data_IF_597272250104
#
_entry.id   IF_597272250104
#
_cell.length_a   1.000
_cell.length_b   1.000
_cell.length_c   1.000
_cell.angle_alpha   90.00
_cell.angle_beta   90.00
_cell.angle_gamma   90.00
#
_symmetry.space_group_name_H-M   'P 1'
#
loop_
_entity.id
_entity.type
_entity.pdbx_description
1 polymer ?
#
# COMPACT_ATOMS: atom_id res chain seq x y z
N UNK A 1 -46.70 13.47 -17.58
CA UNK A 1 -45.56 13.75 -18.00
C UNK A 1 -44.51 12.73 -17.09
N UNK A 2 -44.36 11.92 -17.92
CA UNK A 2 -43.57 10.77 -16.95
C UNK A 2 -42.12 11.02 -17.25
N UNK A 3 -41.41 11.39 -15.80
CA UNK A 3 -39.73 11.11 -15.97
C UNK A 3 -39.25 9.75 -16.28
N UNK A 4 -38.69 9.45 -17.35
CA UNK A 4 -37.70 8.18 -17.98
C UNK A 4 -37.50 7.49 -15.84
N UNK A 5 -37.78 6.15 -16.08
CA UNK A 5 -36.33 5.46 -15.39
C UNK A 5 -34.84 5.64 -15.08
N UNK A 6 -34.67 6.49 -16.44
CA UNK A 6 -32.89 6.89 -16.30
C UNK A 6 -32.79 8.21 -15.85
N UNK A 7 -33.73 8.84 -15.91
CA UNK A 7 -33.39 10.59 -15.14
C UNK A 7 -33.78 10.08 -13.64
N UNK A 8 -34.33 8.93 -13.21
CA UNK A 8 -34.45 8.78 -11.99
C UNK A 8 -33.20 7.98 -11.35
N UNK A 9 -32.36 7.34 -11.74
CA UNK A 9 -31.43 6.60 -11.73
C UNK A 9 -29.66 7.52 -11.79
N UNK A 10 -29.85 8.37 -12.66
CA UNK A 10 -28.54 9.96 -12.40
C UNK A 10 -29.51 10.59 -11.09
N UNK A 11 -30.10 10.64 -10.65
CA UNK A 11 -30.39 12.03 -9.53
C UNK A 11 -30.07 11.33 -7.82
N UNK A 12 -29.94 9.82 -8.32
CA UNK A 12 -29.62 9.40 -6.88
C UNK A 12 -28.00 9.14 -6.66
N UNK A 13 -27.52 8.91 -7.96
CA UNK A 13 -26.10 8.59 -7.91
C UNK A 13 -25.35 10.26 -7.44
N UNK A 14 -26.05 11.56 -8.17
CA UNK A 14 -25.56 12.81 -7.80
C UNK A 14 -25.76 13.50 -6.17
N UNK A 15 -26.94 12.58 -5.56
CA UNK A 15 -27.27 13.45 -4.48
C UNK A 15 -26.54 12.80 -2.92
N UNK A 16 -26.02 11.62 -3.48
CA UNK A 16 -24.94 10.63 -2.33
C UNK A 16 -23.75 11.33 -1.69
N UNK A 17 -22.90 12.15 -2.83
CA UNK A 17 -22.26 12.91 -2.42
C UNK A 17 -21.86 14.10 -2.69
N UNK A 18 -22.79 14.99 -2.37
CA UNK A 18 -23.14 16.19 -1.51
C UNK A 18 -23.74 16.38 -0.57
N UNK A 19 -22.77 16.31 0.22
CA UNK A 19 -22.69 17.18 1.77
C UNK A 19 -22.01 16.40 2.78
N UNK A 20 -20.78 16.42 2.56
CA UNK A 20 -20.09 16.15 4.46
C UNK A 20 -18.38 16.67 3.53
N UNK A 21 -17.87 17.60 3.73
CA UNK A 21 -16.49 18.45 4.14
C UNK A 21 -15.48 18.68 3.28
N UNK A 22 -15.34 19.48 2.54
CA UNK A 22 -14.12 20.05 1.71
C UNK A 22 -12.80 19.31 2.05
N UNK A 23 -12.36 18.27 2.67
CA UNK A 23 -11.09 17.65 2.46
C UNK A 23 -11.16 16.18 1.66
N UNK A 24 -11.11 16.26 0.60
CA UNK A 24 -10.52 14.91 -0.33
C UNK A 24 -9.82 14.16 -0.08
N UNK A 25 -10.67 13.15 0.58
CA UNK A 25 -9.52 11.93 0.92
C UNK A 25 -8.94 12.01 -0.25
N UNK A 26 -7.24 11.68 0.04
CA UNK A 26 -6.87 11.40 -1.21
C UNK A 26 -5.74 10.34 -1.43
N UNK A 27 -5.82 9.32 -1.78
CA UNK A 27 -4.83 7.89 -2.35
C UNK A 27 -3.62 8.56 -2.58
N UNK A 28 -2.36 7.73 -1.83
CA UNK A 28 -1.12 7.69 -2.14
C UNK A 28 -0.67 6.53 -2.47
N UNK A 29 -0.01 6.14 -3.54
CA UNK A 29 0.27 4.90 -3.84
C UNK A 29 1.78 5.28 -4.16
N UNK A 30 2.40 3.91 -2.89
CA UNK A 30 4.38 3.74 -2.73
C UNK A 30 4.15 2.35 -3.32
N UNK A 31 5.31 2.27 -3.97
CA UNK A 31 5.68 0.66 -4.73
C UNK A 31 6.63 0.45 -3.33
N UNK A 32 6.85 -0.55 -2.76
CA UNK A 32 7.91 -0.94 -2.07
C UNK A 32 8.67 -2.31 -2.05
N UNK A 33 9.82 -2.16 -2.37
CA UNK A 33 10.98 -2.81 -3.23
C UNK A 33 12.07 -2.93 -1.59
N UNK A 34 12.12 -3.49 -0.42
CA UNK A 34 13.01 -3.46 0.74
C UNK A 34 13.50 -5.22 0.71
N UNK A 35 13.29 -6.39 -0.37
CA UNK A 35 14.02 -7.76 -0.27
C UNK A 35 15.02 -7.73 -1.81
N UNK A 36 15.79 -8.70 -1.10
CA UNK A 36 16.97 -9.12 -2.13
C UNK A 36 18.24 -8.62 -2.86
N UNK A 37 18.74 -7.93 -2.00
CA UNK A 37 20.22 -8.21 -2.05
C UNK A 37 20.69 -8.85 -0.60
N UNK A 38 21.10 -9.60 0.01
CA UNK A 38 21.89 -10.06 0.85
C UNK A 38 23.28 -10.03 -0.48
N UNK A 39 23.82 -9.01 -0.12
CA UNK A 39 25.30 -9.31 -0.46
C UNK A 39 26.15 -9.74 0.57
N UNK A 40 26.00 -11.71 0.47
CA UNK A 40 28.02 -11.80 0.72
C UNK A 40 28.75 -11.07 1.24
N UNK A 41 28.41 -10.62 2.48
CA UNK A 41 29.10 -9.92 3.26
C UNK A 41 30.43 -11.03 3.32
N UNK A 42 31.73 -11.24 2.18
CA UNK A 42 32.73 -12.74 2.78
C UNK A 42 32.39 -14.02 2.04
N UNK A 43 32.45 -13.98 0.78
CA UNK A 43 32.18 -15.35 -0.06
C UNK A 43 31.84 -15.95 -0.79
N UNK A 44 32.47 -16.02 -1.97
CA UNK A 44 31.93 -16.82 -3.25
C UNK A 44 31.43 -16.37 -4.32
N UNK A 45 31.52 -15.39 -5.14
CA UNK A 45 30.93 -14.35 -6.11
C UNK A 45 30.20 -15.44 -7.01
N UNK A 46 30.32 -16.42 -7.09
CA UNK A 46 29.70 -17.42 -7.74
C UNK A 46 28.85 -18.08 -7.42
N UNK A 47 28.50 -17.79 -6.63
CA UNK A 47 27.15 -18.62 -6.07
C UNK A 47 26.26 -17.93 -4.88
N UNK A 48 25.51 -16.96 -5.07
CA UNK A 48 24.54 -16.32 -5.08
C UNK A 48 23.47 -16.68 -6.03
N UNK A 49 22.48 -17.45 -5.43
CA UNK A 49 20.88 -17.84 -6.28
C UNK A 49 20.46 -16.72 -6.25
N UNK A 50 21.18 -15.32 -6.98
CA UNK A 50 20.13 -14.08 -7.08
C UNK A 50 18.75 -14.44 -8.58
N UNK A 51 17.80 -15.11 -7.26
CA UNK A 51 16.71 -15.44 -8.12
C UNK A 51 15.94 -14.32 -8.85
N UNK A 52 16.80 -14.22 -9.77
CA UNK A 52 16.65 -12.96 -11.24
C UNK A 52 15.19 -13.17 -11.64
N UNK A 53 14.47 -14.21 -11.64
CA UNK A 53 13.38 -14.51 -12.24
C UNK A 53 11.94 -14.07 -11.37
N UNK A 54 12.01 -14.32 -10.46
CA UNK A 54 11.50 -13.76 -9.22
C UNK A 54 11.77 -12.24 -8.81
N UNK A 55 13.03 -11.83 -9.32
CA UNK A 55 13.20 -9.97 -9.22
C UNK A 55 12.61 -9.90 -9.91
N UNK A 56 12.79 -9.74 -11.51
CA UNK A 56 12.43 -10.02 -12.59
C UNK A 56 10.51 -9.91 -12.62
N UNK A 57 9.89 -10.64 -11.96
CA UNK A 57 8.40 -11.08 -11.66
C UNK A 57 8.22 -10.06 -10.49
N UNK A 58 8.62 -9.96 -9.64
CA UNK A 58 8.35 -8.97 -8.62
C UNK A 58 8.12 -7.50 -9.27
N UNK A 59 9.14 -6.98 -9.43
CA UNK A 59 9.16 -5.68 -10.14
C UNK A 59 8.23 -5.13 -11.33
N UNK A 60 7.80 -6.15 -12.75
CA UNK A 60 6.92 -6.49 -13.53
C UNK A 60 5.23 -6.24 -12.58
N UNK A 61 5.11 -7.36 -11.59
CA UNK A 61 4.09 -7.15 -11.50
C UNK A 61 3.50 -5.87 -9.87
N UNK A 62 4.83 -5.77 -9.57
CA UNK A 62 4.38 -4.50 -8.57
C UNK A 62 4.36 -3.45 -9.55
N UNK A 63 5.01 -3.00 -10.71
CA UNK A 63 5.19 -2.14 -11.90
C UNK A 63 3.82 -1.84 -12.61
N UNK A 64 2.99 -2.72 -12.71
CA UNK A 64 1.79 -3.12 -13.30
C UNK A 64 0.79 -2.74 -12.73
N UNK A 65 0.60 -3.64 -11.05
CA UNK A 65 -0.35 -3.14 -10.13
C UNK A 65 -0.06 -1.44 -9.90
N UNK A 66 0.71 -0.93 -9.99
CA UNK A 66 1.10 0.91 -9.16
C UNK A 66 0.60 1.43 -10.63
N UNK A 67 1.09 1.27 -11.83
CA UNK A 67 0.50 1.98 -12.93
C UNK A 67 -0.48 1.83 -13.17
N UNK A 68 -1.47 0.92 -12.89
CA UNK A 68 -3.07 1.04 -12.67
C UNK A 68 -3.54 1.28 -11.72
N UNK A 69 -3.16 1.88 -11.00
CA UNK A 69 -3.74 2.50 -9.48
C UNK A 69 -3.31 4.02 -9.63
N UNK A 70 -1.85 4.30 -9.98
CA UNK A 70 -1.45 5.64 -10.40
C UNK A 70 -2.77 6.20 -10.69
N UNK A 71 -2.64 5.30 -12.49
CA UNK A 71 -3.69 6.03 -13.37
C UNK A 71 -5.31 5.94 -12.46
N UNK A 72 -6.13 5.00 -11.98
CA UNK A 72 -7.11 4.92 -11.53
C UNK A 72 -7.02 6.96 -10.02
N UNK A 73 -5.80 6.98 -9.56
CA UNK A 73 -6.34 8.31 -8.70
C UNK A 73 -5.97 9.35 -8.91
N UNK A 74 -5.21 9.43 -10.46
CA UNK A 74 -4.50 10.63 -10.76
C UNK A 74 -3.32 10.84 -10.27
N UNK A 75 -2.44 9.87 -9.91
CA UNK A 75 -1.08 10.37 -9.51
C UNK A 75 0.10 10.52 -10.08
N UNK A 76 0.39 11.41 -10.40
CA UNK A 76 1.16 11.71 -11.34
C UNK A 76 2.57 11.02 -11.29
N UNK A 77 2.94 11.19 -10.06
CA UNK A 77 4.56 11.11 -9.43
C UNK A 77 4.27 9.47 -9.31
N UNK A 78 5.06 8.62 -9.64
CA UNK A 78 5.54 7.32 -9.15
C UNK A 78 6.32 7.37 -8.02
N UNK A 79 6.33 7.16 -6.76
CA UNK A 79 6.71 6.91 -5.66
C UNK A 79 7.12 5.53 -5.48
N UNK A 80 8.35 5.28 -5.21
CA UNK A 80 8.79 4.25 -4.59
C UNK A 80 9.82 3.86 -3.28
N UNK A 81 9.75 3.15 -3.06
CA UNK A 81 10.90 2.81 -1.23
C UNK A 81 11.53 2.04 -2.05
N UNK A 82 13.04 1.96 -1.85
CA UNK A 82 14.12 1.35 -2.40
C UNK A 82 15.40 1.24 -1.59
N UNK A 83 15.70 1.04 -0.85
CA UNK A 83 17.56 1.08 -0.29
C UNK A 83 18.57 0.33 -1.65
N UNK A 84 18.23 -0.07 -2.64
CA UNK A 84 18.92 -1.12 -3.17
C UNK A 84 19.02 -0.03 -4.91
N UNK A 85 20.25 0.68 -4.76
CA UNK A 85 20.62 1.31 -6.36
C UNK A 85 20.36 0.53 -7.09
N UNK A 86 20.76 -0.72 -8.00
CA UNK A 86 20.07 -1.83 -8.52
C UNK A 86 18.87 -2.17 -8.82
N UNK A 87 17.63 -1.61 -7.87
CA UNK A 87 16.66 -2.15 -8.29
C UNK A 87 16.14 -0.05 -8.94
N UNK A 88 16.87 0.20 -8.18
CA UNK A 88 16.51 2.24 -8.95
C UNK A 88 16.40 2.04 -9.81
N UNK A 89 17.97 1.70 -10.40
CA UNK A 89 18.42 1.83 -11.86
C UNK A 89 17.07 0.87 -13.05
N UNK A 90 16.86 -0.20 -12.05
CA UNK A 90 16.27 -1.32 -12.88
C UNK A 90 14.59 -0.45 -13.21
N UNK A 91 14.11 0.05 -12.31
CA UNK A 91 12.65 1.12 -12.33
C UNK A 91 13.16 2.13 -13.19
N UNK A 92 14.17 3.02 -13.26
CA UNK A 92 14.39 4.19 -13.98
C UNK A 92 14.42 3.97 -15.15
N UNK A 93 14.95 2.58 -15.45
CA UNK A 93 14.91 2.18 -17.34
C UNK A 93 13.69 1.66 -17.79
N UNK A 94 12.86 1.41 -16.81
CA UNK A 94 11.26 0.84 -17.36
C UNK A 94 10.35 2.15 -17.67
N UNK A 95 10.58 2.94 -15.91
CA UNK A 95 9.33 4.10 -15.86
C UNK A 95 9.80 4.92 -16.21
N UNK A 96 10.73 5.55 -16.71
CA UNK A 96 11.69 6.92 -16.54
C UNK A 96 11.57 7.80 -16.32
N UNK A 97 10.57 7.46 -14.78
CA UNK A 97 10.95 8.46 -13.52
C UNK A 97 10.05 8.26 -12.56
N UNK A 98 10.89 7.35 -11.94
CA UNK A 98 10.64 6.76 -10.51
C UNK A 98 11.17 7.83 -9.49
N UNK A 99 10.51 8.43 -8.57
CA UNK A 99 10.95 8.91 -7.51
C UNK A 99 11.19 8.27 -5.76
N UNK A 100 12.54 8.15 -5.63
CA UNK A 100 12.84 7.04 -4.48
C UNK A 100 12.94 7.83 -2.85
N UNK A 101 11.58 7.77 -2.29
CA UNK A 101 11.26 8.38 -1.02
C UNK A 101 12.84 8.25 0.22
N UNK A 102 13.43 7.88 0.02
CA UNK A 102 14.88 7.35 0.51
C UNK A 102 15.49 8.94 -0.10
N UNK A 103 15.41 9.65 -0.68
CA UNK A 103 15.62 11.07 -1.42
C UNK A 103 15.03 12.11 -0.26
N UNK A 104 15.47 12.35 0.38
CA UNK A 104 14.93 13.65 1.61
C UNK A 104 14.00 14.82 0.08
N UNK A 105 14.16 14.99 -0.31
CA UNK A 105 13.37 16.15 -1.46
C UNK A 105 12.13 15.40 -1.85
N UNK A 106 12.23 14.05 -2.20
CA UNK A 106 10.94 13.26 -3.01
C UNK A 106 10.20 13.16 -1.53
N UNK A 107 11.20 12.56 -0.34
CA UNK A 107 10.56 12.38 1.00
C UNK A 107 9.65 13.71 1.29
N UNK A 108 9.95 14.93 1.56
CA UNK A 108 9.42 15.98 1.88
C UNK A 108 8.02 16.63 0.57
N UNK A 109 8.62 16.11 -0.69
CA UNK A 109 7.44 16.13 -1.76
C UNK A 109 5.85 15.35 -1.27
N UNK A 110 6.12 14.26 -0.77
CA UNK A 110 5.52 13.19 -0.34
C UNK A 110 4.63 13.66 0.88
N UNK A 111 5.42 14.50 2.09
CA UNK A 111 4.56 15.01 2.95
C UNK A 111 3.71 16.17 2.71
N UNK A 112 4.07 17.10 1.59
CA UNK A 112 3.63 18.33 1.01
C UNK A 112 2.11 18.07 0.33
N UNK A 113 2.22 16.46 0.29
CA UNK A 113 0.67 16.02 -0.65
C UNK A 113 0.04 15.19 0.43
N UNK A 114 0.68 14.60 1.41
CA UNK A 114 -0.11 13.96 2.55
C UNK A 114 -1.35 15.25 3.52
N UNK A 115 -2.43 14.83 3.83
CA UNK A 115 -3.14 15.43 4.86
C UNK A 115 -3.73 14.19 5.92
N UNK A 116 -4.28 14.21 7.23
CA UNK A 116 -4.83 13.66 8.14
C UNK A 116 -6.05 13.01 6.89
N UNK A 117 -6.32 11.54 7.76
CA UNK A 117 -6.97 10.83 7.03
C UNK A 117 -7.15 10.42 5.47
N UNK A 118 -5.86 10.90 5.02
CA UNK A 118 -5.61 10.15 3.76
C UNK A 118 -5.57 8.94 3.78
N UNK A 119 -5.51 7.98 2.73
CA UNK A 119 -5.36 6.80 2.32
C UNK A 119 -3.47 6.68 1.92
N UNK A 120 -2.99 5.66 2.30
CA UNK A 120 -1.76 5.18 1.70
C UNK A 120 -1.44 3.61 0.82
N UNK A 121 -1.27 3.71 -0.03
CA UNK A 121 -1.18 2.22 -0.52
C UNK A 121 -0.16 2.09 -0.63
N UNK A 122 0.11 0.92 -0.22
CA UNK A 122 1.41 -0.20 -0.62
C UNK A 122 1.12 -1.30 -0.89
N UNK A 123 2.18 -1.31 -2.04
CA UNK A 123 2.10 -2.38 -3.37
C UNK A 123 3.47 -3.02 -2.69
N UNK A 124 3.62 -4.43 -2.81
CA UNK A 124 4.59 -5.20 -2.39
C UNK A 124 4.19 -6.29 -2.58
N UNK A 125 5.63 -7.36 -2.69
CA UNK A 125 5.26 -8.97 -2.78
C UNK A 125 5.13 -8.94 -1.02
N UNK A 126 4.19 -9.91 -0.74
CA UNK A 126 3.93 -10.60 0.76
C UNK A 126 4.11 -11.82 0.47
N UNK A 127 5.14 -12.26 2.23
CA UNK A 127 5.19 -13.48 2.35
C UNK A 127 3.91 -13.94 3.61
N UNK A 128 3.16 -14.20 3.38
CA UNK A 128 1.96 -14.63 4.79
C UNK A 128 2.56 -15.84 5.59
N UNK A 129 3.70 -16.88 4.87
CA UNK A 129 4.24 -17.67 5.57
C UNK A 129 5.53 -17.23 6.77
N UNK A 130 6.12 -15.99 6.12
CA UNK A 130 7.09 -15.74 7.01
C UNK A 130 6.89 -14.17 7.82
N UNK A 131 5.53 -14.07 7.34
CA UNK A 131 4.84 -12.63 7.72
C UNK A 131 5.46 -11.48 7.48
N UNK A 132 6.14 -11.90 6.13
CA UNK A 132 6.86 -10.44 5.56
C UNK A 132 6.41 -9.28 4.76
N UNK A 133 6.26 -8.11 4.56
CA UNK A 133 5.92 -7.69 3.35
C UNK A 133 7.26 -7.07 2.45
N UNK A 134 7.29 -7.48 1.47
CA UNK A 134 8.67 -6.73 0.64
C UNK A 134 10.25 -7.29 1.59
N UNK A 135 10.17 -8.35 2.38
CA UNK A 135 11.21 -8.91 3.34
C UNK A 135 11.58 -8.10 4.51
N UNK A 136 10.65 -7.09 5.04
CA UNK A 136 10.56 -6.68 5.57
C UNK A 136 9.72 -7.42 6.94
N UNK A 137 10.04 -7.15 8.10
CA UNK A 137 9.22 -8.01 9.30
C UNK A 137 8.49 -6.76 9.63
N UNK A 138 7.34 -7.14 10.83
CA UNK A 138 6.59 -5.97 11.15
C UNK A 138 7.57 -4.85 11.53
N UNK A 139 7.96 -5.33 12.61
CA UNK A 139 9.37 -4.22 13.20
C UNK A 139 9.87 -3.14 12.16
N UNK A 140 10.68 -3.72 11.41
CA UNK A 140 11.52 -3.05 10.01
C UNK A 140 10.32 -1.80 9.39
N UNK A 141 9.18 -2.92 9.10
CA UNK A 141 8.02 -2.41 8.33
C UNK A 141 7.19 -1.17 9.33
N UNK A 142 7.33 -1.14 10.11
CA UNK A 142 6.62 -0.02 11.41
C UNK A 142 7.58 0.94 11.35
N UNK A 143 9.32 0.69 12.06
CA UNK A 143 10.38 2.30 11.28
C UNK A 143 10.36 2.90 10.04
N UNK A 144 9.93 1.75 9.14
CA UNK A 144 9.74 2.64 7.59
C UNK A 144 8.68 3.39 7.92
N UNK A 145 7.51 3.02 8.64
CA UNK A 145 6.38 3.67 8.03
C UNK A 145 6.90 5.56 9.12
N UNK A 146 7.51 4.82 10.51
CA UNK A 146 7.60 6.28 11.57
C UNK A 146 9.14 6.87 11.25
N UNK A 147 10.14 6.14 11.05
CA UNK A 147 11.40 6.62 10.99
C UNK A 147 11.85 7.38 9.19
N UNK A 148 11.89 6.72 8.72
CA UNK A 148 12.27 6.42 7.03
C UNK A 148 11.28 7.16 6.44
N UNK A 149 10.05 7.23 6.26
CA UNK A 149 8.71 8.01 5.84
C UNK A 149 8.55 9.52 6.84
N UNK A 150 9.04 9.20 8.06
CA UNK A 150 8.58 10.06 9.14
C UNK A 150 7.34 10.33 9.34
N UNK A 151 6.40 9.81 8.88
CA UNK A 151 4.63 9.52 9.03
C UNK A 151 4.00 9.64 10.45
N UNK A 152 5.54 9.58 11.50
CA UNK A 152 4.64 9.56 12.92
C UNK A 152 3.62 10.90 13.31
N UNK A 153 2.43 10.42 13.74
CA UNK A 153 1.69 11.14 14.27
C UNK A 153 0.55 11.69 12.86
N UNK A 154 1.04 11.36 11.61
CA UNK A 154 0.02 11.43 10.21
C UNK A 154 -1.27 11.40 10.09
N UNK A 155 -1.45 10.41 10.89
CA UNK A 155 -3.33 9.80 11.17
C UNK A 155 -3.82 9.31 9.81
N UNK A 156 -2.90 8.82 9.49
CA UNK A 156 -4.28 8.37 8.10
C UNK A 156 -4.26 6.80 8.07
N UNK A 157 -5.27 6.67 6.78
CA UNK A 157 -5.33 4.86 6.66
C UNK A 157 -4.42 4.27 5.99
N UNK A 158 -3.62 2.92 6.01
CA UNK A 158 -2.82 2.49 5.84
C UNK A 158 -3.78 1.15 4.54
N UNK A 159 -3.00 0.94 3.69
CA UNK A 159 -3.32 0.08 2.70
C UNK A 159 -2.72 -0.83 2.41
N UNK A 160 -2.24 -2.15 2.83
CA UNK A 160 -1.48 -3.24 2.50
C UNK A 160 -1.74 -3.87 1.02
N UNK A 161 -1.32 -3.87 -0.10
CA UNK A 161 -1.84 -4.25 -0.93
C UNK A 161 -0.91 -5.05 -1.56
N UNK A 162 -0.99 -6.08 -0.46
CA UNK A 162 -0.08 -7.38 -0.99
C UNK A 162 -1.02 -8.81 -1.19
N UNK A 163 -0.49 -9.65 -1.77
CA UNK A 163 -1.38 -11.28 -1.73
C UNK A 163 -1.50 -12.01 -0.46
N UNK A 164 -2.31 -12.40 0.03
CA UNK A 164 -2.52 -13.73 0.99
C UNK A 164 -2.08 -12.88 2.32
N UNK A 165 -1.82 -11.55 2.69
CA UNK A 165 -1.13 -10.59 3.73
C UNK A 165 -2.31 -10.57 4.71
N UNK A 166 -3.49 -10.50 4.54
CA UNK A 166 -4.91 -10.87 5.49
C UNK A 166 -4.57 -11.69 6.48
N UNK A 167 -3.80 -12.79 6.00
CA UNK A 167 -3.67 -14.27 6.85
C UNK A 167 -2.33 -13.80 7.65
N UNK A 168 -1.40 -12.97 7.59
CA UNK A 168 -0.74 -13.01 8.78
C UNK A 168 -1.04 -12.36 9.75
N UNK A 169 -1.13 -13.21 10.97
CA UNK A 169 -2.02 -12.59 12.11
C UNK A 169 -0.92 -11.93 12.91
N UNK A 170 0.45 -12.38 12.99
CA UNK A 170 1.25 -11.82 14.11
C UNK A 170 2.06 -9.91 13.57
N UNK A 171 2.17 -10.30 12.05
CA UNK A 171 2.34 -9.16 11.39
C UNK A 171 1.39 -7.93 11.91
N UNK A 172 -0.14 -8.51 11.18
CA UNK A 172 -1.31 -7.61 11.47
C UNK A 172 -1.17 -7.16 12.96
N UNK A 173 -1.07 -7.89 13.71
CA UNK A 173 -1.19 -7.76 14.95
C UNK A 173 -0.06 -6.68 15.71
N UNK A 174 1.10 -7.12 15.17
CA UNK A 174 2.07 -5.94 15.46
C UNK A 174 2.41 -4.56 15.24
N UNK A 175 1.60 -4.25 13.79
CA UNK A 175 1.47 -3.33 13.23
C UNK A 175 -0.27 -2.43 13.42
N UNK A 176 -1.14 -3.18 14.51
CA UNK A 176 -2.05 -2.37 14.84
C UNK A 176 -1.30 -1.89 16.30
N UNK A 177 -0.57 -1.90 16.81
CA UNK A 177 0.27 -1.38 18.22
C UNK A 177 1.14 -0.72 17.83
N UNK A 178 2.48 -1.03 16.73
CA UNK A 178 3.33 0.09 16.95
C UNK A 178 3.12 1.66 15.78
N UNK A 179 1.82 0.94 14.72
CA UNK A 179 1.38 2.02 14.14
C UNK A 179 0.60 2.75 14.67
N UNK A 180 0.08 2.34 16.15
CA UNK A 180 -1.24 3.17 16.83
C UNK A 180 -1.63 4.74 16.69
N UNK A 181 0.12 5.00 16.75
CA UNK A 181 0.40 6.91 16.40
C UNK A 181 -0.14 7.44 15.56
N UNK A 182 0.40 7.07 14.18
CA UNK A 182 0.29 7.22 12.45
C UNK A 182 -0.81 6.67 11.87
N UNK A 183 -1.46 5.48 12.54
CA UNK A 183 -2.37 5.20 11.19
C UNK A 183 -3.26 5.05 11.99
N UNK A 184 -4.88 5.57 11.15
CA UNK A 184 -6.16 4.98 12.28
C UNK A 184 -7.17 3.62 11.83
N UNK A 185 -6.73 2.80 10.28
CA UNK A 185 -7.00 1.69 10.26
C UNK A 185 -5.87 1.36 9.23
N UNK A 186 -5.70 0.03 9.09
CA UNK A 186 -5.12 -0.93 8.63
C UNK A 186 -5.46 -1.91 8.03
N UNK A 187 -5.50 -1.67 6.28
CA UNK A 187 -6.50 -2.49 5.05
C UNK A 187 -5.02 -3.51 4.87
N UNK A 188 -5.58 -5.27 5.43
CA UNK A 188 -4.94 -6.13 4.54
C UNK A 188 -5.82 -6.83 3.45
N UNK A 189 -5.13 -8.09 2.38
CA UNK A 189 -5.96 -8.60 1.49
C UNK A 189 -5.82 -10.10 1.83
N UNK A 190 -6.80 -11.42 2.25
CA UNK A 190 -6.93 -12.60 2.23
C UNK A 190 -6.51 -13.58 0.87
N UNK A 191 -6.59 -12.59 -0.39
CA UNK A 191 -6.44 -13.58 -1.39
C UNK A 191 -5.54 -13.08 -2.49
N UNK A 192 -5.45 -13.77 -3.27
CA UNK A 192 -4.25 -13.29 -4.36
C UNK A 192 -4.77 -11.78 -5.02
N UNK A 193 -4.31 -10.79 -5.27
CA UNK A 193 -4.32 -9.68 -6.00
C UNK A 193 -3.62 -9.54 -7.21
N UNK A 194 -4.23 -8.71 -8.31
CA UNK A 194 -3.90 -7.68 -9.11
C UNK A 194 -4.85 -6.49 -9.84
N UNK A 195 -4.35 -5.90 -10.25
CA UNK A 195 -4.89 -4.83 -11.06
C UNK A 195 -5.33 -4.41 -11.87
N UNK A 196 -6.50 -3.46 -12.53
CA UNK A 196 -6.45 -3.04 -14.39
C UNK A 196 -7.14 -2.02 -13.89
N UNK A 197 -7.49 -1.27 -15.40
CA UNK A 197 -8.33 -0.17 -15.78
C UNK A 197 -9.54 0.10 -14.89
N UNK A 198 -10.21 -0.84 -14.17
CA UNK A 198 -11.51 -0.97 -13.56
C UNK A 198 -10.83 -1.07 -12.42
N UNK A 199 -10.05 -1.42 -12.06
CA UNK A 199 -9.51 -1.05 -10.24
C UNK A 199 -8.69 -2.09 -9.86
N UNK A 200 -9.22 -2.82 -8.51
CA UNK A 200 -8.78 -4.13 -8.17
C UNK A 200 -9.65 -4.99 -8.79
N UNK A 201 -8.39 -6.39 -8.58
CA UNK A 201 -8.82 -7.84 -8.83
C UNK A 201 -8.54 -8.52 -7.58
N UNK A 202 -9.52 -9.25 -7.13
CA UNK A 202 -9.48 -10.51 -6.09
C UNK A 202 -9.31 -11.41 -6.94
N UNK A 203 -8.55 -12.60 -6.96
CA UNK A 203 -8.03 -13.83 -7.25
C UNK A 203 -8.28 -14.96 -6.27
N UNK A 204 -9.48 -15.75 -6.02
CA UNK A 204 -9.51 -16.79 -5.14
C UNK A 204 -9.34 -17.90 -5.69
N UNK A 205 -8.08 -18.79 -5.56
CA UNK A 205 -7.70 -19.50 -5.96
C UNK A 205 -8.76 -21.03 -6.25
N UNK A 206 -8.85 -21.61 -7.00
CA UNK A 206 -9.37 -22.95 -6.90
C UNK A 206 -8.89 -23.89 -6.68
N UNK A 207 -9.56 -24.91 -5.81
CA UNK A 207 -8.45 -26.26 -5.12
C UNK A 207 -8.42 -27.00 -6.16
N UNK A 208 -7.67 -28.12 -5.98
CA UNK A 208 -7.01 -29.36 -6.74
C UNK A 208 -7.56 -29.28 -8.43
N UNK A 209 -8.76 -29.15 -8.39
CA UNK A 209 -10.00 -29.43 -10.18
C UNK A 209 -10.86 -28.10 -10.10
N UNK A 210 -10.64 -27.17 -9.54
CA UNK A 210 -11.28 -26.06 -10.00
C UNK A 210 -10.37 -24.80 -10.30
N UNK A 211 -11.23 -24.02 -11.37
CA UNK A 211 -10.43 -22.32 -11.74
C UNK A 211 -10.36 -21.59 -10.96
N UNK A 212 -9.93 -20.94 -10.86
CA UNK A 212 -9.36 -19.68 -9.93
C UNK A 212 -10.53 -18.65 -10.33
N UNK A 213 -11.34 -18.18 -9.47
CA UNK A 213 -12.39 -17.15 -9.58
C UNK A 213 -12.00 -15.52 -9.80
N UNK A 214 -12.18 -14.82 -10.36
CA UNK A 214 -12.06 -13.45 -10.49
C UNK A 214 -13.13 -12.55 -10.06
N UNK A 215 -12.86 -11.85 -9.44
CA UNK A 215 -14.08 -10.85 -8.73
C UNK A 215 -13.27 -9.65 -8.72
N UNK A 216 -14.41 -8.30 -8.88
CA UNK A 216 -13.57 -7.02 -8.91
C UNK A 216 -14.01 -6.05 -8.06
N UNK A 217 -13.89 -4.97 -7.81
CA UNK A 217 -14.20 -4.18 -6.18
C UNK A 217 -15.19 -4.20 -5.50
N UNK A 218 -16.34 -4.53 -6.54
CA UNK A 218 -17.88 -4.95 -5.83
C UNK A 218 -17.96 -5.23 -4.47
N UNK A 219 -16.97 -6.50 -5.18
CA UNK A 219 -16.85 -7.50 -4.07
C UNK A 219 -15.58 -7.58 -2.57
N UNK A 220 -15.28 -6.50 -3.11
CA UNK A 220 -14.13 -6.25 -1.62
C UNK A 220 -14.08 -6.35 -0.50
N UNK A 221 -14.98 -5.97 0.02
CA UNK A 221 -15.44 -6.49 1.57
C UNK A 221 -15.80 -8.08 1.96
N UNK A 222 -15.57 -8.82 0.69
CA UNK A 222 -15.16 -10.58 1.37
C UNK A 222 -13.76 -10.59 1.35
N UNK A 223 -12.78 -9.82 0.90
CA UNK A 223 -11.32 -10.45 0.90
C UNK A 223 -10.15 -9.34 1.39
N UNK A 224 -11.33 -8.16 2.20
CA UNK A 224 -10.04 -7.15 3.29
C UNK A 224 -10.55 -7.64 4.62
N UNK A 225 -9.24 -7.53 5.38
CA UNK A 225 -9.63 -7.30 6.61
C UNK A 225 -9.37 -5.83 6.80
N UNK A 226 -10.03 -5.35 8.03
CA UNK A 226 -9.88 -3.59 8.52
C UNK A 226 -9.65 -3.51 9.83
N UNK A 227 -7.95 -3.43 10.34
CA UNK A 227 -8.06 -3.09 11.58
C UNK A 227 -7.83 -1.81 11.88
N UNK A 228 -8.08 -1.41 13.16
CA UNK A 228 -8.05 -0.35 13.94
C UNK A 228 -7.39 -0.36 14.65
N UNK A 229 -6.63 0.69 14.59
CA UNK A 229 -5.85 1.16 15.97
C UNK A 229 -6.46 2.00 17.17
N UNK A 230 -5.87 2.01 17.93
CA UNK A 230 -6.57 3.14 19.13
C UNK A 230 -5.38 4.05 19.25
N UNK A 231 -5.97 4.84 18.49
CA UNK A 231 -5.57 6.41 18.55
C UNK A 231 -5.19 6.71 20.25
N UNK A 232 -3.96 6.72 20.82
CA UNK A 232 -3.57 7.23 22.11
C UNK A 232 -3.89 8.98 21.93
N UNK A 233 -4.75 9.76 22.17
CA UNK A 233 -4.38 11.04 22.23
C UNK A 233 -3.36 11.31 23.71
N UNK A 234 -2.54 12.42 22.87
CA UNK A 234 -1.82 12.68 24.07
C UNK A 234 -2.53 13.76 24.67
N UNK A 235 -2.73 13.20 26.32
CA UNK A 235 -3.27 14.63 27.36
C UNK A 235 -3.27 15.61 26.96
N UNK A 236 -3.58 16.51 27.15
CA UNK A 236 -3.42 18.06 26.55
C UNK A 236 -2.41 18.24 28.00
N UNK A 237 -1.10 19.12 27.67
CA UNK A 237 -0.26 19.72 28.18
C UNK A 237 -0.80 20.39 28.99
N UNK A 238 -0.70 20.39 30.39
CA UNK A 238 -1.07 21.11 31.63
C UNK A 238 -0.37 22.24 31.62
N UNK A 239 -1.16 23.20 31.58
CA UNK A 239 -0.61 25.04 31.32
C UNK A 239 0.53 25.14 32.47
N UNK A 240 1.14 25.91 32.09
CA UNK A 240 2.30 26.32 33.26
C UNK A 240 1.71 26.97 34.25
N UNK A 241 2.12 26.33 35.21
CA UNK A 241 1.94 26.30 36.83
C UNK A 241 2.40 28.04 36.97
N UNK A 242 1.71 28.77 36.80
CA UNK A 242 2.34 30.36 37.41
C UNK A 242 2.62 30.32 38.54
#
# INVERSE_FOLDING_TARGET
MSASKSDMHNLLHTKFFKESDKTSHKVIIIELYSCYLEENLEGDVDKMDFDRKNFEHEIVANGEIGHSFRHRYNQKDHFIYTVSEKVELTLKKQEKQSLNLTDPKILHRLHQQLNPGDTLIFIAQGNPVEEKLAGLDSEAFIELIHEDLELENFNIHLEIYSCKMGNAYSFRADLIVGLSSSCKTITTYKVLLAANELGRVFIQEGGKNDYDHFYGEEKIDLFRIIDKTTIVEEPPLSPPKN
#
